data_IF_997498705204
#
_entry.id   IF_997498705204
#
_cell.length_a   1.000
_cell.length_b   1.000
_cell.length_c   1.000
_cell.angle_alpha   90.00
_cell.angle_beta   90.00
_cell.angle_gamma   90.00
#
_symmetry.space_group_name_H-M   'P 1'
#
loop_
_entity.id
_entity.type
_entity.pdbx_description
1 polymer ?
#
# COMPACT_ATOMS: atom_id res chain seq x y z
N UNK A 1 32.85 11.92 21.47
CA UNK A 1 31.31 12.66 20.88
C UNK A 1 30.40 12.33 21.23
N UNK A 2 29.19 13.59 22.15
CA UNK A 2 28.33 12.89 22.28
C UNK A 2 27.26 13.32 21.64
N UNK A 3 26.10 12.69 21.44
CA UNK A 3 24.81 12.47 20.76
C UNK A 3 24.35 14.31 20.73
N UNK A 4 24.04 14.45 19.46
CA UNK A 4 23.23 15.89 19.14
C UNK A 4 21.91 15.64 18.62
N UNK A 5 20.73 15.89 19.23
CA UNK A 5 19.58 15.73 18.74
C UNK A 5 18.89 16.29 17.56
N UNK A 6 19.35 17.84 17.50
CA UNK A 6 19.35 18.75 16.82
C UNK A 6 19.77 17.85 15.08
N UNK A 7 21.11 17.50 15.45
CA UNK A 7 21.60 17.46 14.09
C UNK A 7 20.80 15.97 13.45
N UNK A 8 20.20 15.17 14.41
CA UNK A 8 19.76 13.73 14.30
C UNK A 8 18.29 14.42 13.76
N UNK A 9 17.58 14.96 13.81
CA UNK A 9 16.44 15.81 13.42
C UNK A 9 16.19 16.36 12.02
N UNK A 10 17.56 16.77 12.01
CA UNK A 10 18.06 17.72 10.89
C UNK A 10 18.10 16.45 9.45
N UNK A 11 18.45 15.45 10.04
CA UNK A 11 18.26 14.15 8.89
C UNK A 11 17.38 13.53 8.52
N UNK A 12 16.12 13.38 9.72
CA UNK A 12 14.88 13.00 9.46
C UNK A 12 14.42 14.48 8.71
N UNK A 13 14.33 15.47 8.95
CA UNK A 13 13.65 16.36 8.08
C UNK A 13 14.37 16.37 6.29
N UNK A 14 15.64 16.14 6.10
CA UNK A 14 16.06 15.36 4.91
C UNK A 14 15.63 14.72 4.41
N UNK A 15 14.92 13.67 4.99
CA UNK A 15 14.21 12.09 4.45
C UNK A 15 12.90 12.31 4.41
N UNK A 16 12.27 13.71 4.98
CA UNK A 16 10.80 13.28 5.10
C UNK A 16 10.26 13.79 3.96
N UNK A 17 10.42 12.95 3.11
CA UNK A 17 9.49 13.01 1.63
C UNK A 17 9.27 11.57 1.42
N UNK A 18 8.17 10.77 0.36
CA UNK A 18 7.87 9.70 -0.20
C UNK A 18 9.43 9.11 -1.47
N UNK A 19 9.78 7.87 -0.53
CA UNK A 19 10.58 7.45 -1.09
C UNK A 19 10.25 5.94 -1.07
N UNK A 20 9.30 5.61 -1.96
CA UNK A 20 9.16 4.15 -2.13
C UNK A 20 10.26 3.49 -2.98
N UNK A 21 10.25 2.23 -3.02
CA UNK A 21 11.43 1.58 -3.85
C UNK A 21 10.85 1.68 -5.27
N UNK A 22 12.34 2.08 -5.83
CA UNK A 22 12.18 2.01 -7.35
C UNK A 22 12.22 3.63 -7.62
N UNK A 23 11.80 4.66 -7.24
CA UNK A 23 11.08 6.27 -7.52
C UNK A 23 12.51 6.76 -7.23
N UNK A 24 12.49 8.08 -7.98
CA UNK A 24 13.69 9.28 -7.58
C UNK A 24 13.56 9.54 -6.03
N UNK A 25 12.31 9.37 -4.87
CA UNK A 25 12.63 9.63 -3.76
C UNK A 25 13.31 8.59 -3.18
N UNK A 26 13.59 7.10 -3.81
CA UNK A 26 14.59 6.42 -3.05
C UNK A 26 16.00 6.54 -3.37
N UNK A 27 16.11 7.20 -4.90
CA UNK A 27 17.74 7.33 -5.55
C UNK A 27 18.03 9.02 -4.85
N UNK A 28 17.11 9.98 -4.48
CA UNK A 28 17.41 10.99 -3.54
C UNK A 28 17.94 10.83 -2.27
N UNK A 29 17.49 9.88 -1.23
CA UNK A 29 17.49 9.28 -0.02
C UNK A 29 18.69 8.72 -0.27
N UNK A 30 19.00 7.76 -0.97
CA UNK A 30 20.41 7.13 -1.28
C UNK A 30 21.90 8.12 -1.29
N UNK A 31 21.43 8.96 -2.38
CA UNK A 31 22.33 9.76 -2.48
C UNK A 31 22.50 10.94 -1.41
N UNK A 32 21.60 11.10 -0.93
CA UNK A 32 21.70 11.97 0.78
C UNK A 32 22.57 11.04 1.72
N UNK A 33 22.06 9.86 2.12
CA UNK A 33 22.82 9.44 2.88
C UNK A 33 24.20 8.99 2.89
N UNK A 34 24.63 8.63 1.13
CA UNK A 34 25.79 8.33 0.93
C UNK A 34 26.70 9.44 1.17
N UNK A 35 26.38 10.36 0.09
CA UNK A 35 26.82 11.89 1.03
C UNK A 35 27.49 12.22 2.32
N UNK A 36 26.19 11.84 2.93
CA UNK A 36 26.40 12.23 4.52
C UNK A 36 27.53 11.59 5.26
N UNK A 37 27.36 10.32 4.99
CA UNK A 37 28.43 9.26 5.65
C UNK A 37 29.69 9.65 5.12
N UNK A 38 30.02 9.67 3.87
CA UNK A 38 31.22 10.36 3.46
C UNK A 38 31.55 11.21 4.20
N UNK A 39 31.11 12.22 4.16
CA UNK A 39 31.33 13.64 4.84
C UNK A 39 31.88 13.00 6.42
N UNK A 40 31.31 12.57 7.02
CA UNK A 40 31.58 12.04 8.43
C UNK A 40 33.14 11.06 8.24
N UNK A 41 33.77 10.53 7.38
CA UNK A 41 34.83 10.40 6.87
C UNK A 41 34.60 8.38 7.12
N UNK A 42 33.44 7.73 6.58
CA UNK A 42 33.18 6.30 6.16
C UNK A 42 33.59 6.32 4.87
N UNK A 43 34.04 5.16 5.02
CA UNK A 43 33.48 4.00 3.40
C UNK A 43 32.54 4.20 3.19
N UNK A 44 31.84 4.34 2.16
CA UNK A 44 30.57 3.21 1.61
C UNK A 44 30.39 2.72 0.60
N UNK A 45 30.05 1.53 1.12
CA UNK A 45 29.64 0.77 -0.51
C UNK A 45 28.22 0.64 -0.61
N UNK A 46 27.69 0.82 -1.66
CA UNK A 46 26.44 0.51 -2.34
C UNK A 46 26.34 -0.78 -2.74
N UNK A 47 25.41 -1.42 -2.38
CA UNK A 47 25.40 -3.00 -2.70
C UNK A 47 23.89 -2.99 -3.36
N UNK A 48 24.06 -3.12 -4.81
CA UNK A 48 22.64 -3.53 -5.52
C UNK A 48 22.05 -4.94 -5.58
N UNK A 49 20.68 -5.17 -5.08
CA UNK A 49 20.23 -5.76 -5.04
C UNK A 49 18.86 -5.31 -6.16
N UNK A 50 18.17 -6.48 -6.94
CA UNK A 50 17.16 -6.64 -7.82
C UNK A 50 15.52 -6.69 -7.12
N UNK A 51 15.12 -5.92 -7.12
CA UNK A 51 13.31 -6.02 -6.57
C UNK A 51 12.36 -5.89 -7.39
N UNK A 52 11.51 -6.82 -7.39
CA UNK A 52 10.25 -6.36 -7.74
C UNK A 52 9.44 -5.58 -7.37
N UNK A 53 8.30 -4.40 -7.69
CA UNK A 53 7.80 -3.81 -7.34
C UNK A 53 6.62 -2.87 -8.20
N UNK A 54 6.08 -1.97 -7.39
CA UNK A 54 5.16 -1.35 -8.50
C UNK A 54 5.09 0.02 -8.22
N UNK A 55 4.23 0.86 -9.22
CA UNK A 55 3.94 2.20 -8.98
C UNK A 55 2.23 2.24 -8.62
N UNK A 56 1.52 2.72 -7.95
CA UNK A 56 -0.25 3.49 -8.13
C UNK A 56 0.26 4.63 -9.25
N UNK A 57 -0.43 4.13 -9.89
CA UNK A 57 -0.83 5.67 -11.39
C UNK A 57 -2.02 5.58 -11.11
N UNK A 58 -3.23 5.37 -10.18
CA UNK A 58 -4.80 6.30 -10.29
C UNK A 58 -5.08 4.90 -9.15
N UNK A 59 -5.87 5.71 -8.07
CA UNK A 59 -7.12 4.55 -7.28
C UNK A 59 -7.87 6.50 -7.17
N UNK A 60 -9.23 5.43 -7.17
CA UNK A 60 -10.50 5.96 -6.83
C UNK A 60 -11.80 5.23 -6.32
N UNK A 61 -12.35 6.05 -5.89
CA UNK A 61 -13.29 4.77 -4.95
C UNK A 61 -14.56 6.30 -4.52
N UNK A 62 -15.73 5.69 -5.41
CA UNK A 62 -17.03 6.37 -5.43
C UNK A 62 -18.03 5.55 -5.72
N UNK A 63 -19.04 5.64 -4.18
CA UNK A 63 -20.19 5.11 -4.24
C UNK A 63 -21.48 6.18 -5.57
N UNK A 64 -21.86 5.31 -6.03
CA UNK A 64 -22.92 5.76 -6.97
C UNK A 64 -24.40 5.75 -6.45
N UNK A 65 -24.64 4.24 -6.04
CA UNK A 65 -26.05 4.13 -5.56
C UNK A 65 -25.77 3.92 -3.69
N UNK A 66 -26.95 4.36 -2.57
CA UNK A 66 -28.00 5.36 -3.61
C UNK A 66 -27.77 6.70 -3.25
N UNK A 67 -26.62 7.04 -3.24
CA UNK A 67 -25.97 8.54 -3.03
C UNK A 67 -25.03 8.85 -3.63
N UNK A 68 -24.45 9.61 -4.36
CA UNK A 68 -22.89 9.85 -5.02
C UNK A 68 -21.82 10.13 -3.93
N UNK A 69 -21.26 9.79 -3.75
CA UNK A 69 -20.03 10.54 -2.77
C UNK A 69 -18.54 9.39 -3.12
N UNK A 70 -17.61 10.55 -3.25
CA UNK A 70 -16.20 9.90 -3.94
C UNK A 70 -15.72 9.73 -2.23
N UNK A 71 -15.50 8.59 -2.40
CA UNK A 71 -14.20 8.67 -1.16
C UNK A 71 -12.50 8.66 -0.70
N UNK A 72 -11.88 9.17 -0.02
CA UNK A 72 -10.18 9.03 -0.25
C UNK A 72 -10.20 8.06 0.10
N UNK A 73 -9.18 7.49 -0.47
CA UNK A 73 -8.65 6.01 -1.06
C UNK A 73 -7.40 5.99 -1.46
N UNK A 74 -6.67 4.90 -1.06
CA UNK A 74 -5.15 4.52 -1.18
C UNK A 74 -5.20 3.46 -1.93
N UNK A 75 -4.78 2.69 -3.58
CA UNK A 75 -4.37 1.23 -3.80
C UNK A 75 -3.60 0.69 -3.37
N UNK A 76 -3.78 -0.17 -3.05
CA UNK A 76 -2.67 -1.53 -2.73
C UNK A 76 -2.42 -2.21 -3.72
N UNK A 77 -0.63 -2.11 -3.47
CA UNK A 77 0.21 -2.69 -4.76
C UNK A 77 -0.28 -4.22 -4.77
N UNK A 78 0.51 -4.93 -5.91
CA UNK A 78 0.17 -6.08 -6.83
C UNK A 78 -1.21 -6.74 -6.80
N UNK A 79 -2.31 -6.11 -6.23
CA UNK A 79 -3.39 -6.53 -6.44
C UNK A 79 -4.05 -6.25 -7.74
N UNK A 80 -3.99 -6.19 -8.86
CA UNK A 80 -3.61 -5.82 -9.90
C UNK A 80 -4.69 -4.31 -10.19
N UNK A 81 -5.03 -4.57 -11.67
CA UNK A 81 -5.94 -3.18 -12.41
C UNK A 81 -7.68 -3.22 -12.71
N UNK A 82 -7.97 -2.37 -12.25
CA UNK A 82 -9.32 -2.77 -13.06
C UNK A 82 -8.89 -2.04 -14.70
N UNK A 83 -9.95 -1.87 -15.35
CA UNK A 83 -10.16 -1.42 -16.79
C UNK A 83 -10.06 0.12 -16.44
N UNK A 84 -9.33 1.14 -17.20
CA UNK A 84 -9.16 2.42 -17.16
C UNK A 84 -10.52 3.19 -16.50
N UNK A 85 -11.56 2.96 -17.06
CA UNK A 85 -13.32 3.28 -17.07
C UNK A 85 -13.57 2.61 -15.25
N UNK A 86 -12.90 2.16 -14.60
CA UNK A 86 -13.39 1.24 -13.64
C UNK A 86 -13.72 0.08 -13.91
N UNK A 87 -14.50 -0.38 -12.32
CA UNK A 87 -15.54 -1.31 -12.52
C UNK A 87 -16.56 -0.77 -11.58
N UNK A 88 -18.03 -1.11 -12.17
CA UNK A 88 -19.19 -0.57 -11.26
C UNK A 88 -19.78 -1.79 -11.00
N UNK A 89 -20.19 -1.94 -9.67
CA UNK A 89 -20.73 -3.49 -9.21
C UNK A 89 -21.14 -3.00 -7.80
N UNK A 90 -22.62 -3.83 -7.31
CA UNK A 90 -22.87 -3.99 -6.40
C UNK A 90 -21.72 -4.26 -5.07
N UNK A 91 -22.03 -3.17 -4.06
CA UNK A 91 -21.03 -3.05 -3.00
C UNK A 91 -21.48 -3.52 -2.11
N UNK A 92 -20.77 -5.33 -1.09
CA UNK A 92 -21.18 -5.93 -0.16
C UNK A 92 -20.47 -5.47 0.92
N UNK A 93 -21.07 -5.35 2.13
CA UNK A 93 -20.63 -4.99 3.25
C UNK A 93 -20.05 -6.38 3.60
N UNK A 94 -19.03 -7.40 4.23
CA UNK A 94 -18.77 -8.47 4.61
C UNK A 94 -18.04 -8.26 6.45
N UNK A 95 -18.04 -7.26 6.67
CA UNK A 95 -17.53 -6.52 8.06
C UNK A 95 -15.70 -7.72 8.18
N UNK A 96 -15.86 -8.74 8.51
CA UNK A 96 -14.39 -9.85 8.81
C UNK A 96 -14.35 -10.30 7.76
N UNK A 97 -15.45 -10.55 6.81
CA UNK A 97 -14.79 -11.34 5.82
C UNK A 97 -15.26 -12.81 5.90
N UNK A 98 -16.06 -13.00 7.36
CA UNK A 98 -16.61 -14.20 7.57
C UNK A 98 -17.30 -15.24 6.23
N UNK A 99 -17.48 -15.82 6.45
CA UNK A 99 -18.35 -17.19 5.59
C UNK A 99 -19.71 -16.71 5.72
N UNK A 100 -19.93 -16.28 7.06
CA UNK A 100 -21.40 -15.77 7.27
C UNK A 100 -22.04 -14.67 6.69
N UNK A 101 -21.04 -14.01 5.96
CA UNK A 101 -21.50 -12.55 5.55
C UNK A 101 -21.07 -12.97 3.71
N UNK A 102 -21.21 -14.04 3.24
CA UNK A 102 -20.54 -13.76 1.79
C UNK A 102 -21.67 -13.68 1.30
N UNK A 103 -21.45 -12.75 -0.06
CA UNK A 103 -22.65 -12.52 -1.24
C UNK A 103 -23.06 -13.72 -1.79
N UNK A 104 -24.44 -14.18 -2.26
CA UNK A 104 -24.79 -14.77 -3.61
C UNK A 104 -24.15 -14.30 -4.69
N UNK A 105 -23.54 -14.95 -5.39
CA UNK A 105 -22.80 -15.09 -6.71
C UNK A 105 -22.18 -13.98 -6.56
N UNK A 106 -21.03 -13.86 -8.32
CA UNK A 106 -19.80 -13.67 -8.06
C UNK A 106 -19.37 -12.10 -8.91
N UNK A 107 -18.90 -11.37 -8.68
CA UNK A 107 -18.11 -9.71 -9.09
C UNK A 107 -19.04 -9.36 -8.70
N UNK A 108 -18.88 -9.06 -7.19
CA UNK A 108 -18.88 -7.88 -6.07
C UNK A 108 -18.05 -7.07 -6.35
N UNK A 109 -18.37 -5.76 -5.72
CA UNK A 109 -17.34 -5.02 -5.23
C UNK A 109 -17.57 -5.57 -3.30
N UNK A 110 -16.44 -6.05 -2.50
CA UNK A 110 -16.22 -6.34 -1.41
C UNK A 110 -15.53 -5.52 -0.22
N UNK A 111 -16.76 -4.76 1.03
CA UNK A 111 -16.52 -3.77 1.37
C UNK A 111 -16.16 -4.35 2.92
N UNK A 112 -14.46 -4.57 3.52
CA UNK A 112 -13.97 -4.88 4.94
C UNK A 112 -14.42 -4.08 5.41
N UNK A 113 -14.41 -4.28 7.20
CA UNK A 113 -14.00 -3.27 8.27
C UNK A 113 -12.80 -4.04 8.80
N UNK A 114 -11.53 -4.80 7.81
CA UNK A 114 -10.40 -5.34 8.69
C UNK A 114 -9.66 -5.07 7.39
N UNK A 115 -8.21 -5.27 7.76
CA UNK A 115 -7.23 -5.83 7.43
C UNK A 115 -7.25 -7.19 6.39
N UNK A 116 -6.81 -7.84 5.33
CA UNK A 116 -6.38 -8.84 4.49
C UNK A 116 -5.15 -9.02 4.61
N UNK A 117 -5.32 -10.74 5.66
CA UNK A 117 -4.50 -11.73 6.15
C UNK A 117 -4.44 -12.77 4.92
N UNK A 118 -3.27 -13.72 4.82
CA UNK A 118 -3.45 -14.45 3.61
C UNK A 118 -4.55 -15.17 3.10
N UNK A 119 -5.18 -16.39 4.56
CA UNK A 119 -6.34 -16.93 4.69
C UNK A 119 -7.22 -16.37 4.01
N UNK A 120 -7.37 -14.85 4.88
CA UNK A 120 -8.88 -14.23 3.99
C UNK A 120 -8.99 -13.92 2.74
N UNK A 121 -7.54 -13.69 2.48
CA UNK A 121 -6.94 -13.13 1.09
C UNK A 121 -7.50 -14.22 -0.02
N UNK A 122 -6.65 -15.84 0.25
CA UNK A 122 -7.53 -17.27 -0.27
C UNK A 122 -8.87 -17.07 -0.38
N UNK A 123 -9.71 -16.78 0.89
CA UNK A 123 -11.12 -16.95 0.79
C UNK A 123 -12.35 -15.86 0.01
N UNK A 124 -11.37 -14.84 0.04
CA UNK A 124 -11.84 -13.78 -0.99
C UNK A 124 -11.83 -14.17 -2.37
N UNK A 125 -10.70 -14.26 -2.60
CA UNK A 125 -10.31 -15.01 -4.25
C UNK A 125 -11.23 -15.96 -4.97
N UNK A 126 -12.22 -16.69 -3.81
CA UNK A 126 -13.02 -17.91 -4.39
C UNK A 126 -14.45 -16.94 -4.34
N UNK A 127 -14.64 -15.98 -3.81
CA UNK A 127 -16.04 -15.25 -4.45
C UNK A 127 -15.57 -14.56 -5.40
N UNK A 128 -14.58 -14.52 -6.68
CA UNK A 128 -14.53 -13.67 -7.48
C UNK A 128 -14.87 -12.35 -7.45
N UNK A 129 -14.49 -11.15 -6.11
CA UNK A 129 -15.16 -10.22 -6.62
C UNK A 129 -14.59 -8.96 -7.73
N UNK A 130 -15.24 -8.13 -8.15
CA UNK A 130 -14.63 -7.24 -9.12
C UNK A 130 -13.70 -6.42 -8.75
N UNK A 131 -13.94 -5.93 -7.35
CA UNK A 131 -12.69 -5.28 -6.53
C UNK A 131 -12.96 -5.57 -4.96
N UNK A 132 -11.65 -4.86 -4.17
CA UNK A 132 -12.20 -5.71 -2.70
C UNK A 132 -11.59 -3.80 -1.88
N UNK A 133 -12.60 -3.44 -1.31
CA UNK A 133 -12.43 -1.97 -0.36
C UNK A 133 -12.18 -2.89 1.56
N UNK A 134 -10.73 -2.74 1.34
CA UNK A 134 -10.46 -3.18 3.18
C UNK A 134 -10.06 -1.50 3.81
N UNK A 135 -10.67 -1.71 4.71
CA UNK A 135 -10.10 -0.64 5.91
C UNK A 135 -8.99 -0.73 6.59
N UNK A 136 -8.60 1.21 7.08
CA UNK A 136 -7.20 0.94 8.19
C UNK A 136 -8.44 0.60 9.93
N UNK A 137 -7.83 0.04 10.33
CA UNK A 137 -8.22 -0.66 11.86
C UNK A 137 -8.46 0.43 12.68
N UNK A 138 -7.59 1.77 12.79
CA UNK A 138 -7.38 2.64 13.62
C UNK A 138 -8.19 3.88 13.18
N UNK A 139 -9.50 4.02 13.89
CA UNK A 139 -10.21 5.27 12.96
C UNK A 139 -9.36 7.20 12.77
N UNK A 140 -8.17 6.83 13.52
CA UNK A 140 -7.30 8.42 12.92
C UNK A 140 -6.52 8.21 11.67
N UNK A 141 -6.26 6.86 11.56
CA UNK A 141 -5.42 6.75 10.00
C UNK A 141 -6.22 7.18 9.01
N UNK A 142 -5.45 8.28 8.39
CA UNK A 142 -5.65 8.15 6.47
C UNK A 142 -5.20 6.66 5.88
N UNK A 143 -5.83 6.83 4.90
CA UNK A 143 -5.97 5.03 4.06
C UNK A 143 -4.07 5.23 3.81
N UNK A 144 -3.67 3.88 3.98
CA UNK A 144 -1.84 3.73 3.68
C UNK A 144 -1.90 2.91 2.44
N UNK A 145 -0.44 3.40 2.28
CA UNK A 145 -0.02 3.03 0.52
C UNK A 145 0.78 1.69 1.41
N UNK A 146 0.20 0.84 0.99
CA UNK A 146 0.22 -0.85 1.67
C UNK A 146 0.45 -1.67 -0.16
N UNK A 147 1.18 -2.98 0.17
CA UNK A 147 0.78 -4.27 -0.79
C UNK A 147 0.33 -5.40 -0.42
N UNK A 148 -0.11 -6.70 -0.78
CA UNK A 148 0.06 -7.96 -0.56
C UNK A 148 1.23 -8.41 -0.77
N UNK A 149 1.83 -9.61 -0.12
CA UNK A 149 3.35 -10.16 -0.51
C UNK A 149 3.14 -10.21 -2.02
N UNK A 150 4.11 -10.67 -2.80
CA UNK A 150 4.40 -10.57 -4.20
C UNK A 150 3.31 -12.29 -4.32
N UNK A 151 3.59 -13.02 -3.59
CA UNK A 151 3.34 -14.53 -3.61
C UNK A 151 1.70 -14.50 -3.44
N UNK A 152 1.10 -13.73 -2.95
CA UNK A 152 -0.14 -14.02 -2.54
C UNK A 152 -0.95 -13.96 -3.95
N UNK A 153 -0.27 -13.61 -5.04
CA UNK A 153 -0.78 -13.65 -6.41
C UNK A 153 -1.31 -15.13 -7.14
N UNK A 154 -0.49 -16.01 -6.37
CA UNK A 154 -0.67 -17.51 -6.70
C UNK A 154 -1.86 -17.89 -6.67
N UNK A 155 -2.78 -17.15 -5.44
CA UNK A 155 -4.33 -17.58 -5.15
C UNK A 155 -4.63 -16.60 -5.81
N UNK A 156 -4.69 -15.53 -7.19
CA UNK A 156 -5.68 -14.81 -7.52
C UNK A 156 -5.31 -13.30 -7.48
N UNK A 157 -5.91 -12.63 -8.22
CA UNK A 157 -5.50 -10.68 -8.08
C UNK A 157 -6.88 -10.41 -8.76
N UNK A 158 -6.94 -9.22 -7.90
CA UNK A 158 -8.34 -8.75 -7.53
C UNK A 158 -7.74 -6.95 -7.62
N UNK A 159 -8.41 -6.23 -7.92
CA UNK A 159 -7.93 -4.72 -7.61
C UNK A 159 -8.38 -4.35 -6.34
N UNK A 160 -7.78 -3.50 -5.21
CA UNK A 160 -8.43 -3.95 -3.99
C UNK A 160 -7.10 -2.15 -3.76
N UNK A 161 -8.08 -1.48 -2.98
CA UNK A 161 -8.24 -0.23 -1.97
C UNK A 161 -8.58 0.05 -0.86
N UNK A 162 -7.89 0.64 -0.29
CA UNK A 162 -7.89 1.37 1.43
C UNK A 162 -8.65 2.43 1.58
N UNK A 163 -9.36 2.39 2.44
CA UNK A 163 -9.96 3.56 3.03
C UNK A 163 -9.94 3.73 4.41
N UNK A 164 -10.73 5.05 5.38
CA UNK A 164 -10.15 5.43 6.27
C UNK A 164 -11.57 4.49 6.85
N UNK A 165 -11.17 3.93 8.43
CA UNK A 165 -12.24 3.32 9.41
C UNK A 165 -13.83 4.06 9.50
N UNK A 166 -13.42 5.45 9.59
CA UNK A 166 -14.89 6.46 9.44
C UNK A 166 -15.47 6.64 7.70
N UNK A 167 -14.84 6.02 6.89
CA UNK A 167 -15.46 6.30 5.35
C UNK A 167 -16.50 4.85 5.49
N UNK A 168 -15.69 3.77 5.98
CA UNK A 168 -16.67 2.40 5.92
C UNK A 168 -17.87 2.48 6.77
N UNK A 169 -17.22 3.26 7.89
CA UNK A 169 -18.63 3.44 9.06
C UNK A 169 -19.67 3.92 8.37
N UNK A 170 -19.33 5.59 7.61
CA UNK A 170 -20.18 5.72 6.95
C UNK A 170 -20.85 5.44 6.01
N UNK A 171 -20.36 4.73 4.89
CA UNK A 171 -21.26 4.39 4.01
C UNK A 171 -22.08 2.54 4.64
N UNK A 172 -21.67 1.93 5.29
CA UNK A 172 -22.74 1.28 6.03
C UNK A 172 -23.69 1.73 6.42
N UNK A 173 -23.56 2.71 7.14
CA UNK A 173 -24.38 3.56 8.51
C UNK A 173 -25.43 4.30 7.33
N UNK A 174 -25.20 4.75 5.84
CA UNK A 174 -26.12 5.28 4.93
C UNK A 174 -26.53 4.49 3.75
N UNK A 175 -26.22 3.19 4.01
CA UNK A 175 -26.66 2.19 2.97
C UNK A 175 -26.15 2.29 1.79
N UNK A 176 -25.13 2.14 1.86
CA UNK A 176 -24.32 2.58 0.20
C UNK A 176 -24.57 1.12 -0.33
N UNK A 177 -24.71 0.57 -1.65
CA UNK A 177 -25.22 -0.41 -2.34
C UNK A 177 -24.29 -0.97 -3.53
N UNK A 178 -24.47 0.35 -4.59
CA UNK A 178 -23.18 0.18 -5.56
C UNK A 178 -21.99 1.56 -5.51
N UNK A 179 -20.98 0.80 -5.74
CA UNK A 179 -19.79 1.56 -6.31
C UNK A 179 -19.30 0.89 -7.29
N UNK A 180 -17.90 2.33 -7.85
CA UNK A 180 -16.70 2.22 -8.90
C UNK A 180 -15.66 2.31 -7.89
N UNK A 181 -15.09 1.67 -8.53
CA UNK A 181 -13.26 1.35 -8.14
C UNK A 181 -12.61 1.37 -9.16
N UNK A 182 -11.64 2.21 -9.40
CA UNK A 182 -10.77 2.60 -10.68
C UNK A 182 -9.35 2.38 -9.43
N UNK A 183 -8.37 1.65 -10.25
CA UNK A 183 -7.42 1.23 -9.75
C UNK A 183 -5.92 0.65 -10.73
N UNK A 184 -5.10 2.01 -11.07
CA UNK A 184 -4.40 1.44 -12.06
C UNK A 184 -2.56 1.47 -11.34
N UNK A 185 -2.17 0.29 -11.55
CA UNK A 185 -0.64 0.03 -11.08
C UNK A 185 -0.04 -0.40 -12.57
N UNK A 186 1.33 -0.13 -12.47
CA UNK A 186 2.61 -0.68 -13.52
C UNK A 186 3.36 -1.38 -12.35
N UNK A 187 3.75 -2.53 -12.12
CA UNK A 187 4.91 -3.66 -11.66
C UNK A 187 6.15 -3.69 -12.61
N UNK A 188 6.52 -3.49 -11.96
CA UNK A 188 8.13 -3.53 -13.10
C UNK A 188 9.62 -3.94 -11.80
N UNK A 189 10.41 -4.85 -12.62
CA UNK A 189 11.61 -4.94 -11.93
C UNK A 189 12.55 -3.75 -12.06
N UNK A 190 13.51 -3.38 -10.75
CA UNK A 190 14.67 -2.46 -10.67
C UNK A 190 15.36 -3.05 -9.96
N UNK A 191 16.25 -1.96 -9.65
CA UNK A 191 17.13 -2.07 -8.58
C UNK A 191 17.41 -1.20 -7.34
N UNK A 192 17.53 -1.58 -6.40
CA UNK A 192 17.35 -0.76 -5.19
C UNK A 192 18.73 -1.48 -4.22
N UNK A 193 19.09 -0.58 -3.44
CA UNK A 193 20.92 -0.43 -2.97
C UNK A 193 20.78 -0.71 -1.36
N UNK A 194 21.09 -1.56 -0.85
CA UNK A 194 21.76 -1.48 0.88
C UNK A 194 22.56 -0.45 0.93
N UNK A 195 23.01 0.22 1.67
CA UNK A 195 24.00 1.38 2.06
C UNK A 195 24.97 1.20 3.42
N UNK A 196 25.64 0.78 3.27
CA UNK A 196 26.57 0.01 3.81
C UNK A 196 28.19 0.87 4.74
N UNK A 197 28.23 1.55 5.98
CA UNK A 197 29.30 2.32 6.18
C UNK A 197 30.08 1.41 7.34
N UNK A 198 31.33 0.98 7.15
CA UNK A 198 31.83 0.10 8.36
C UNK A 198 32.94 1.19 9.20
N UNK A 199 32.68 0.69 10.67
CA UNK A 199 33.71 1.35 11.47
C UNK A 199 34.95 0.10 11.61
N UNK A 200 35.91 -0.67 11.13
CA UNK A 200 36.42 -0.91 11.58
C UNK A 200 37.14 -0.90 13.31
N UNK A 201 36.93 -1.93 13.49
CA UNK A 201 37.35 -2.42 14.91
C UNK A 201 38.88 -2.27 15.05
N UNK A 202 39.87 -1.96 15.49
CA UNK A 202 41.23 -1.73 15.97
C UNK A 202 41.41 -2.81 16.89
N UNK A 203 40.49 -3.96 17.34
CA UNK A 203 41.37 -4.88 18.27
C UNK A 203 41.00 -6.40 17.33
N UNK A 204 39.74 -6.10 16.60
CA UNK A 204 39.94 -7.06 15.66
C UNK A 204 38.80 -6.63 14.31
N UNK A 205 39.73 -5.92 13.55
CA UNK A 205 39.43 -5.69 12.07
C UNK A 205 38.82 -6.33 11.30
#
# INVERSE_FOLDING_TARGET
>A
MSFDPYRAYEHVKNLAYPRFTGTEGEQKARKYIVSTLKKYGYEVREEAFEVYTYEIEKAEFEVIEPFREKVECAGVGFTGCTPEEGVEADLKYIEDGGRRFWPRGEGHILLLATSVNLELYKDLMKLKPAAIVSTEESPARKPSHVEIPYEWKRHGTCPMIKITYDACFRLVRSGAKRARVVLLQREFKTTSYNIIAEKAGSKYP
#
